data_IF_568041631188
#
_entry.id   IF_568041631188
#
_cell.length_a   1.000
_cell.length_b   1.000
_cell.length_c   1.000
_cell.angle_alpha   90.00
_cell.angle_beta   90.00
_cell.angle_gamma   90.00
#
_symmetry.space_group_name_H-M   'P 1'
#
loop_
_entity.id
_entity.type
_entity.pdbx_description
1 polymer ?
#
# COMPACT_ATOMS: atom_id res chain seq x y z
N UNK A 1 -23.15 -5.40 -11.86
CA UNK A 1 -21.92 -5.52 -11.48
C UNK A 1 -21.26 -4.46 -11.31
N UNK A 2 -20.67 -4.67 -9.81
CA UNK A 2 -20.43 -3.27 -9.05
C UNK A 2 -19.27 -2.73 -9.52
N UNK A 3 -19.43 -1.52 -9.83
CA UNK A 3 -18.17 -0.71 -10.36
C UNK A 3 -17.14 -0.34 -9.40
N UNK A 4 -17.48 -0.51 -8.22
CA UNK A 4 -16.75 0.28 -6.98
C UNK A 4 -15.42 -0.44 -7.04
N UNK A 5 -14.54 0.20 -6.93
CA UNK A 5 -12.89 -0.59 -6.90
C UNK A 5 -12.49 -0.63 -8.10
N UNK A 6 -12.98 -0.74 -9.18
CA UNK A 6 -12.54 -1.16 -10.56
C UNK A 6 -11.59 -0.35 -10.46
N UNK A 7 -10.87 0.42 -10.28
CA UNK A 7 -9.63 1.25 -10.49
C UNK A 7 -8.33 0.85 -9.89
N UNK A 8 -8.76 -0.19 -8.70
CA UNK A 8 -7.54 -1.08 -7.93
C UNK A 8 -7.08 -2.24 -8.95
N UNK A 9 -7.54 -2.42 -10.06
CA UNK A 9 -7.32 -3.41 -10.74
C UNK A 9 -5.47 -3.37 -11.62
N UNK A 10 -5.42 -1.97 -11.45
CA UNK A 10 -4.08 -1.60 -11.75
C UNK A 10 -2.95 -1.90 -11.01
N UNK A 11 -3.34 -1.86 -9.04
CA UNK A 11 -2.95 -2.07 -8.23
C UNK A 11 -2.37 -4.05 -8.08
N UNK A 12 -2.99 -4.55 -8.72
CA UNK A 12 -3.12 -5.97 -8.83
C UNK A 12 -1.65 -6.82 -8.59
N UNK A 13 -1.35 -6.09 -9.72
CA UNK A 13 -0.01 -6.54 -10.10
C UNK A 13 1.40 -5.97 -8.95
N UNK A 14 1.31 -4.44 -8.73
CA UNK A 14 2.18 -4.20 -7.74
C UNK A 14 2.00 -4.49 -5.99
N UNK A 15 0.99 -5.04 -6.19
CA UNK A 15 0.52 -5.86 -4.81
C UNK A 15 0.97 -7.28 -4.53
N UNK A 16 1.68 -8.02 -5.97
CA UNK A 16 2.14 -9.17 -5.93
C UNK A 16 3.56 -8.72 -5.14
N UNK A 17 4.48 -7.81 -5.23
CA UNK A 17 5.74 -6.72 -4.82
C UNK A 17 5.09 -7.33 -3.45
N UNK A 18 4.41 -6.77 -2.90
CA UNK A 18 3.95 -6.61 -1.44
C UNK A 18 3.70 -8.09 -0.48
N UNK A 19 3.27 -8.90 -1.92
CA UNK A 19 3.10 -10.67 -1.44
C UNK A 19 3.99 -11.13 -1.58
N UNK A 20 5.18 -11.33 -2.37
CA UNK A 20 6.16 -11.83 -2.65
C UNK A 20 7.17 -11.72 -3.58
N UNK A 21 8.34 -10.95 -3.20
CA UNK A 21 9.23 -10.10 -4.14
C UNK A 21 9.99 -11.58 -4.77
N UNK A 22 9.68 -12.74 -4.15
CA UNK A 22 10.58 -13.57 -4.78
C UNK A 22 9.76 -14.74 -6.48
N UNK A 23 9.00 -14.18 -5.97
CA UNK A 23 7.93 -14.88 -7.23
C UNK A 23 7.60 -13.75 -8.32
N UNK A 24 8.33 -12.40 -8.44
CA UNK A 24 8.05 -12.21 -9.49
C UNK A 24 9.00 -11.85 -10.70
N UNK A 25 8.38 -12.29 -12.01
CA UNK A 25 9.39 -12.42 -12.99
C UNK A 25 9.57 -10.96 -13.45
N UNK A 26 10.89 -10.74 -14.22
CA UNK A 26 11.65 -9.21 -14.24
C UNK A 26 10.69 -8.38 -15.37
N UNK A 27 9.93 -9.57 -16.29
CA UNK A 27 9.18 -9.08 -17.37
C UNK A 27 7.84 -8.05 -16.78
N UNK A 28 7.40 -8.66 -15.78
CA UNK A 28 6.27 -8.21 -15.10
C UNK A 28 6.56 -6.88 -14.44
N UNK A 29 7.74 -6.33 -14.06
CA UNK A 29 8.00 -5.12 -13.56
C UNK A 29 7.61 -3.90 -14.21
N UNK A 30 7.23 -3.91 -15.34
CA UNK A 30 6.92 -2.68 -16.46
C UNK A 30 5.95 -1.91 -15.84
N UNK A 31 4.72 -2.79 -14.94
CA UNK A 31 3.68 -2.41 -14.43
C UNK A 31 3.85 -1.47 -13.01
N UNK A 32 5.42 -1.15 -12.60
CA UNK A 32 5.17 -0.14 -11.35
C UNK A 32 6.08 1.03 -12.14
N UNK A 33 6.20 1.47 -13.34
CA UNK A 33 6.50 2.42 -14.25
C UNK A 33 5.05 3.05 -13.84
N UNK A 34 4.01 2.82 -13.74
CA UNK A 34 2.87 4.07 -12.78
C UNK A 34 3.43 4.62 -11.75
N UNK A 35 4.42 4.27 -11.02
CA UNK A 35 5.02 5.04 -9.84
C UNK A 35 5.97 6.34 -10.43
N UNK A 36 6.33 6.65 -11.74
CA UNK A 36 7.02 7.36 -12.36
C UNK A 36 8.73 6.64 -12.04
N UNK A 37 8.78 5.43 -12.13
CA UNK A 37 10.09 5.16 -11.66
C UNK A 37 10.87 4.05 -13.45
N UNK A 38 11.95 4.59 -13.49
CA UNK A 38 12.71 3.62 -15.06
C UNK A 38 12.34 2.26 -14.34
N UNK A 39 11.49 1.48 -15.61
CA UNK A 39 12.06 -0.26 -15.48
C UNK A 39 13.18 -0.95 -15.14
N UNK A 40 14.35 -0.04 -16.08
CA UNK A 40 16.01 -0.72 -15.95
C UNK A 40 15.80 0.04 -14.27
N UNK A 41 16.20 0.32 -14.08
CA UNK A 41 16.63 0.59 -12.58
C UNK A 41 15.72 -0.35 -11.02
N UNK A 42 14.49 -0.40 -11.32
CA UNK A 42 13.09 -1.15 -10.67
C UNK A 42 14.20 -2.51 -10.86
N UNK A 43 13.95 -3.18 -12.41
CA UNK A 43 14.52 -4.78 -12.49
C UNK A 43 15.80 -4.92 -11.95
N UNK A 44 16.51 -3.88 -11.87
CA UNK A 44 18.14 -4.51 -11.25
C UNK A 44 17.92 -4.66 -9.74
N UNK A 45 17.34 -3.33 -9.00
CA UNK A 45 16.80 -3.50 -7.68
C UNK A 45 16.06 -5.06 -7.38
N UNK A 46 15.30 -5.76 -8.16
CA UNK A 46 14.47 -6.77 -7.91
C UNK A 46 15.53 -7.56 -8.22
N UNK A 47 16.27 -7.90 -9.02
CA UNK A 47 17.43 -9.07 -9.24
C UNK A 47 18.49 -9.06 -8.00
N UNK A 48 18.94 -7.79 -7.79
CA UNK A 48 19.75 -7.50 -6.75
C UNK A 48 18.61 -8.10 -5.08
N UNK A 49 17.85 -7.53 -4.72
CA UNK A 49 17.31 -8.16 -3.90
C UNK A 49 16.40 -9.40 -4.24
N UNK A 50 16.58 -10.28 -4.83
CA UNK A 50 16.16 -11.64 -4.81
C UNK A 50 17.38 -12.53 -5.57
N UNK A 51 18.63 -11.92 -5.42
CA UNK A 51 19.67 -12.60 -5.08
C UNK A 51 20.28 -12.63 -3.41
N UNK A 52 19.69 -11.68 -2.68
CA UNK A 52 20.42 -11.66 -1.24
C UNK A 52 19.62 -13.04 -0.88
N UNK A 53 20.23 -13.68 0.11
CA UNK A 53 19.83 -14.89 0.96
C UNK A 53 19.13 -14.53 1.89
N UNK A 54 19.92 -13.27 2.89
CA UNK A 54 19.45 -13.01 3.98
C UNK A 54 18.00 -12.24 4.38
N UNK A 55 18.36 -11.11 3.21
CA UNK A 55 16.93 -10.52 3.13
C UNK A 55 15.97 -11.51 2.90
N UNK A 56 16.27 -12.71 1.84
CA UNK A 56 15.29 -14.02 1.77
C UNK A 56 14.44 -14.21 3.23
N UNK A 57 15.76 -15.12 3.67
CA UNK A 57 15.07 -15.43 5.38
C UNK A 57 14.23 -14.56 6.36
N UNK A 58 15.01 -13.62 6.41
CA UNK A 58 14.30 -12.56 6.76
C UNK A 58 12.76 -12.33 6.39
N UNK A 59 12.44 -12.27 5.04
CA UNK A 59 11.23 -12.14 4.63
C UNK A 59 10.44 -13.32 4.83
N UNK A 60 10.80 -14.58 5.16
CA UNK A 60 9.98 -16.10 5.43
C UNK A 60 9.76 -15.67 6.61
N UNK A 61 10.71 -14.94 7.27
CA UNK A 61 10.94 -15.36 8.84
C UNK A 61 9.02 -14.12 9.22
N UNK A 62 8.94 -12.74 8.76
CA UNK A 62 8.09 -12.20 8.57
C UNK A 62 6.65 -12.67 7.88
N UNK A 63 6.63 -13.48 7.34
CA UNK A 63 6.21 -14.20 6.20
C UNK A 63 5.24 -14.92 7.56
N UNK A 64 5.74 -16.11 8.18
CA UNK A 64 5.49 -17.29 9.19
C UNK A 64 4.58 -16.06 10.23
N UNK A 65 5.22 -14.77 10.60
CA UNK A 65 4.66 -13.91 11.47
C UNK A 65 3.10 -13.93 11.16
N UNK A 66 3.20 -13.45 9.67
CA UNK A 66 1.75 -12.68 8.86
C UNK A 66 2.43 -11.38 9.24
N UNK A 67 3.47 -10.53 9.19
CA UNK A 67 3.50 -9.37 9.23
C UNK A 67 4.63 -8.86 7.71
N UNK A 68 4.23 -10.13 6.67
CA UNK A 68 5.56 -9.62 5.74
C UNK A 68 5.56 -7.70 5.49
N UNK A 69 4.42 -7.33 5.17
CA UNK A 69 4.23 -5.80 5.00
C UNK A 69 5.81 -4.77 5.85
N UNK A 70 5.85 -5.20 6.70
CA UNK A 70 7.20 -4.94 7.43
C UNK A 70 8.13 -5.23 7.27
N UNK A 71 8.61 -5.96 6.52
CA UNK A 71 10.08 -6.38 5.79
C UNK A 71 10.40 -4.67 5.16
N UNK A 72 9.44 -4.05 4.31
CA UNK A 72 10.04 -3.09 3.44
C UNK A 72 10.01 -2.16 4.91
N UNK A 73 10.19 -2.15 6.21
CA UNK A 73 10.99 -1.59 6.94
C UNK A 73 12.12 -1.91 7.64
N UNK A 74 12.38 -3.19 7.19
CA UNK A 74 13.65 -3.96 8.09
C UNK A 74 15.13 -3.79 6.96
N UNK A 75 14.50 -3.32 5.38
CA UNK A 75 15.43 -3.37 4.49
C UNK A 75 16.03 -2.24 5.17
N UNK A 76 17.83 -1.59 4.22
CA UNK A 76 18.41 -0.41 4.62
C UNK A 76 17.77 0.28 3.73
N UNK A 77 17.30 1.44 3.62
CA UNK A 77 16.73 2.27 3.05
C UNK A 77 17.45 2.89 1.67
N UNK A 78 18.49 2.48 2.12
CA UNK A 78 20.04 2.88 0.56
C UNK A 78 20.02 2.09 -0.15
N UNK A 79 19.37 0.71 -0.02
CA UNK A 79 20.14 -0.44 -0.33
C UNK A 79 18.89 -1.05 -2.00
N UNK A 80 17.90 -0.72 -1.68
CA UNK A 80 16.53 -0.87 -2.61
C UNK A 80 15.92 0.55 -3.25
N UNK A 81 16.33 1.84 -3.18
CA UNK A 81 15.59 3.40 -2.90
C UNK A 81 13.96 3.15 -3.83
N UNK A 82 13.86 2.78 -5.41
CA UNK A 82 12.94 2.71 -5.76
C UNK A 82 12.12 1.53 -5.47
N UNK A 83 12.39 0.12 -5.32
CA UNK A 83 11.56 -1.04 -4.48
C UNK A 83 10.83 -0.34 -3.41
N UNK A 84 12.03 0.21 -2.26
CA UNK A 84 11.11 0.49 -0.88
C UNK A 84 10.01 1.65 -1.25
N UNK A 85 10.66 2.43 -1.98
CA UNK A 85 9.62 3.94 -1.89
C UNK A 85 8.20 3.26 -2.85
N UNK A 86 7.94 2.45 -3.75
CA UNK A 86 7.07 2.08 -4.27
C UNK A 86 6.86 0.83 -3.54
N UNK A 87 7.08 -0.01 -2.53
CA UNK A 87 6.22 -0.85 -1.62
C UNK A 87 5.39 0.25 -0.65
N UNK A 88 5.95 1.06 -0.02
CA UNK A 88 5.74 2.34 0.90
C UNK A 88 4.58 3.07 -0.11
N UNK A 89 4.22 3.24 -0.76
CA UNK A 89 3.54 3.80 -1.75
C UNK A 89 2.14 2.93 -1.39
N UNK A 90 2.26 1.69 -2.09
CA UNK A 90 1.42 0.59 -2.26
C UNK A 90 0.63 0.65 -0.95
N UNK A 91 1.31 0.53 0.26
CA UNK A 91 0.81 0.31 1.58
C UNK A 91 0.20 1.38 2.28
N UNK A 92 0.47 2.88 1.89
CA UNK A 92 -0.16 3.85 1.92
C UNK A 92 -1.41 3.71 1.20
N UNK A 93 -1.96 3.51 0.06
CA UNK A 93 -2.59 3.05 -0.66
C UNK A 93 -3.86 2.38 -0.08
N UNK A 94 -3.64 1.51 0.92
CA UNK A 94 -4.34 0.87 1.04
C UNK A 94 -4.99 1.20 2.57
N UNK A 95 -3.98 2.02 3.70
CA UNK A 95 -4.14 3.04 4.51
C UNK A 95 -4.96 3.74 4.25
N UNK A 96 -4.52 4.50 3.52
CA UNK A 96 -5.65 5.54 2.73
C UNK A 96 -6.43 5.38 2.97
N UNK A 97 -7.18 4.22 2.18
CA UNK A 97 -8.66 4.16 0.89
C UNK A 97 -9.08 3.55 2.45
N UNK A 98 -8.56 2.71 2.99
CA UNK A 98 -9.35 2.21 4.71
C UNK A 98 -9.70 3.56 5.59
N UNK A 99 -8.90 4.51 5.65
CA UNK A 99 -9.11 5.15 6.58
C UNK A 99 -10.02 6.50 5.94
N UNK A 100 -10.50 6.56 4.68
CA UNK A 100 -11.52 7.25 3.98
C UNK A 100 -12.80 6.91 3.93
N UNK A 101 -12.89 5.40 3.81
CA UNK A 101 -14.13 4.20 3.95
C UNK A 101 -14.38 4.09 5.36
N UNK A 102 -13.47 4.18 6.22
CA UNK A 102 -13.84 3.92 7.84
C UNK A 102 -14.93 5.46 8.11
N UNK A 103 -13.87 6.81 8.10
CA UNK A 103 -14.11 7.64 8.39
C UNK A 103 -15.79 8.16 7.57
N UNK A 104 -15.74 7.83 6.15
CA UNK A 104 -17.15 7.83 5.68
C UNK A 104 -17.98 7.02 6.71
N UNK A 105 -18.25 6.34 6.73
CA UNK A 105 -18.93 5.29 7.40
C UNK A 105 -19.53 5.61 8.63
N UNK A 106 -18.33 6.67 9.33
CA UNK A 106 -18.48 7.06 10.75
C UNK A 106 -19.62 8.20 10.61
N UNK A 107 -18.89 9.34 9.41
CA UNK A 107 -20.02 10.51 9.28
C UNK A 107 -21.30 10.02 8.66
N UNK A 108 -21.59 9.07 7.94
CA UNK A 108 -22.85 8.50 7.92
C UNK A 108 -23.98 7.28 8.89
N UNK A 109 -22.82 7.53 9.92
CA UNK A 109 -23.59 6.40 10.91
C UNK A 109 -24.17 8.66 11.84
N UNK A 110 -23.04 8.78 11.80
CA UNK A 110 -23.89 10.20 12.81
C UNK A 110 -24.24 11.20 11.67
N UNK A 111 -25.11 10.72 10.35
CA UNK A 111 -25.99 11.54 9.82
C UNK A 111 -26.85 11.02 9.97
N UNK A 112 -27.53 10.52 11.15
CA UNK A 112 -28.67 9.95 11.54
C UNK A 112 -30.38 11.39 11.64
N UNK A 113 -31.29 10.50 11.76
CA UNK A 113 -32.62 11.32 11.34
C UNK A 113 -32.60 12.59 11.75
N UNK A 114 -32.31 13.01 12.98
CA UNK A 114 -32.26 13.64 14.08
C UNK A 114 -30.91 15.28 13.59
N UNK A 115 -30.11 14.82 12.77
CA UNK A 115 -28.93 15.50 12.55
C UNK A 115 -29.09 15.41 11.13
N UNK A 116 -29.60 16.37 10.16
CA UNK A 116 -29.84 16.78 8.65
C UNK A 116 -28.84 17.31 8.19
N UNK A 117 -28.10 18.38 8.62
CA UNK A 117 -27.28 18.90 8.58
C UNK A 117 -25.52 19.22 9.10
N UNK A 118 -24.99 18.33 8.32
CA UNK A 118 -23.33 18.73 8.58
C UNK A 118 -23.13 20.11 7.90
N UNK A 119 -22.66 21.15 8.50
CA UNK A 119 -21.71 22.22 8.27
C UNK A 119 -20.18 21.74 8.20
N UNK A 120 -19.47 22.51 7.43
CA UNK A 120 -18.49 22.59 7.18
C UNK A 120 -17.59 22.45 8.54
N UNK A 121 -17.60 23.22 9.57
CA UNK A 121 -17.05 23.39 10.86
C UNK A 121 -17.62 21.98 11.66
N UNK A 122 -18.39 21.52 11.58
CA UNK A 122 -19.32 20.50 12.55
C UNK A 122 -18.53 19.47 11.74
N UNK A 123 -18.63 19.06 10.87
CA UNK A 123 -17.47 18.16 9.67
C UNK A 123 -16.51 17.62 10.57
N UNK A 124 -15.37 19.00 10.13
CA UNK A 124 -13.94 19.32 10.58
C UNK A 124 -13.55 18.45 11.73
N UNK A 125 -14.51 19.15 12.94
CA UNK A 125 -15.11 18.87 14.87
C UNK A 125 -14.97 16.87 14.67
N UNK A 126 -15.48 16.66 13.61
CA UNK A 126 -16.25 15.19 14.07
C UNK A 126 -14.89 14.37 13.60
N UNK A 127 -14.37 15.22 12.52
CA UNK A 127 -13.24 14.41 11.74
C UNK A 127 -11.83 14.29 12.26
N UNK A 128 -11.57 15.41 13.11
CA UNK A 128 -10.40 15.47 13.91
C UNK A 128 -10.66 14.67 15.42
N UNK A 129 -11.67 14.33 15.87
CA UNK A 129 -12.22 13.46 17.23
C UNK A 129 -12.10 12.05 17.10
N UNK A 130 -12.75 11.92 15.14
CA UNK A 130 -12.74 10.38 14.62
C UNK A 130 -11.39 10.00 14.60
N UNK A 131 -10.30 10.47 14.70
CA UNK A 131 -8.93 10.08 13.77
C UNK A 131 -8.07 10.05 14.77
N UNK A 132 -8.26 10.70 16.14
CA UNK A 132 -7.78 10.62 17.04
C UNK A 132 -7.38 9.64 18.10
#
# INVERSE_FOLDING_TARGET
MSVRFSDFRKFQEPLRLLENPWTIITANVAYLSSFRYEARDLKKELIDLQHDTELKSIFEEKKEEKTHYKFWEAVENGKFPNLIDGAQKILCIFASTYVCASTFSKLNFIKNKYRSRLTSENVENILKISVS
#
